data_IF_704649072510
#
_entry.id   IF_704649072510
#
_cell.length_a   1.000
_cell.length_b   1.000
_cell.length_c   1.000
_cell.angle_alpha   90.00
_cell.angle_beta   90.00
_cell.angle_gamma   90.00
#
_symmetry.space_group_name_H-M   'P 1'
#
loop_
_entity.id
_entity.type
_entity.pdbx_description
1 polymer ?
#
# COMPACT_ATOMS: atom_id res chain seq x y z
N UNK A 1 -32.15 14.67 -14.58
CA UNK A 1 -30.94 13.86 -14.35
C UNK A 1 -30.62 13.16 -15.35
N UNK A 2 -29.49 13.18 -16.39
CA UNK A 2 -29.07 13.41 -17.62
C UNK A 2 -28.96 11.52 -17.34
N UNK A 3 -29.62 10.19 -17.89
CA UNK A 3 -29.51 9.09 -17.59
C UNK A 3 -28.35 8.59 -18.96
N UNK A 4 -27.47 9.49 -19.18
CA UNK A 4 -26.75 8.86 -20.71
C UNK A 4 -25.38 9.66 -19.78
N UNK A 5 -25.16 9.68 -18.28
CA UNK A 5 -23.87 9.50 -17.35
C UNK A 5 -23.16 8.34 -18.09
N UNK A 6 -21.45 8.19 -18.18
CA UNK A 6 -21.20 7.35 -18.08
C UNK A 6 -20.82 6.48 -16.66
N UNK A 7 -21.13 5.31 -16.48
CA UNK A 7 -20.95 4.98 -15.19
C UNK A 7 -19.48 4.24 -14.78
N UNK A 8 -18.86 4.73 -13.87
CA UNK A 8 -17.66 4.25 -13.07
C UNK A 8 -17.90 3.23 -12.74
N UNK A 9 -17.04 2.14 -13.50
CA UNK A 9 -17.09 0.49 -13.31
C UNK A 9 -15.61 -0.35 -12.52
N UNK A 10 -15.64 -0.35 -11.09
CA UNK A 10 -14.33 -1.11 -10.76
C UNK A 10 -13.85 -2.13 -10.72
N UNK A 11 -12.99 -2.54 -11.12
CA UNK A 11 -12.98 -3.95 -11.16
C UNK A 11 -11.79 -4.69 -10.33
N UNK A 12 -11.60 -5.20 -9.48
CA UNK A 12 -10.64 -6.02 -8.90
C UNK A 12 -10.75 -7.35 -8.67
N UNK A 13 -10.33 -8.47 -9.29
CA UNK A 13 -10.78 -9.95 -8.58
C UNK A 13 -9.62 -10.71 -7.74
N UNK A 14 -8.71 -9.75 -7.18
CA UNK A 14 -8.05 -10.25 -5.91
C UNK A 14 -9.11 -11.20 -4.62
N UNK A 15 -8.05 -12.20 -4.31
CA UNK A 15 -9.27 -13.22 -3.23
C UNK A 15 -8.79 -12.49 -2.06
N UNK A 16 -7.39 -12.05 -1.42
CA UNK A 16 -7.39 -11.54 -0.39
C UNK A 16 -7.63 -9.76 0.04
N UNK A 17 -7.15 -9.54 1.18
CA UNK A 17 -7.31 -8.41 1.45
C UNK A 17 -5.53 -7.83 1.97
N UNK A 18 -5.18 -7.13 0.88
CA UNK A 18 -4.10 -6.67 1.42
C UNK A 18 -4.46 -5.09 0.90
N UNK A 19 -2.59 -4.56 0.68
CA UNK A 19 -2.88 -3.05 0.53
C UNK A 19 -3.36 -2.62 -0.84
N UNK A 20 -3.04 -3.46 -1.97
CA UNK A 20 -4.36 -3.12 -2.90
C UNK A 20 -5.88 -2.97 -2.93
N UNK A 21 -6.06 -3.72 -2.25
CA UNK A 21 -7.82 -4.52 -1.97
C UNK A 21 -8.13 -3.07 -1.13
N UNK A 22 -7.33 -2.58 0.10
CA UNK A 22 -8.01 -1.66 0.66
C UNK A 22 -7.44 -0.37 0.41
N UNK A 23 -6.19 -0.05 -0.53
CA UNK A 23 -6.75 0.76 -1.69
C UNK A 23 -8.27 1.41 -2.38
N UNK A 24 -8.26 0.55 -2.93
CA UNK A 24 -9.97 0.07 -3.84
C UNK A 24 -10.70 0.69 -3.10
N UNK A 25 -10.35 0.00 -1.87
CA UNK A 25 -11.97 0.88 -0.81
C UNK A 25 -11.68 1.65 -0.79
N UNK A 26 -10.74 2.22 0.10
CA UNK A 26 -10.52 3.59 0.25
C UNK A 26 -11.37 4.54 -0.83
N UNK A 27 -10.39 4.07 -1.66
CA UNK A 27 -10.85 5.34 -3.21
C UNK A 27 -12.64 4.79 -3.57
N UNK A 28 -13.29 4.03 -3.40
CA UNK A 28 -14.73 3.57 -3.52
C UNK A 28 -15.85 4.29 -2.99
N UNK A 29 -14.96 4.25 -0.88
CA UNK A 29 -15.68 4.73 -0.37
C UNK A 29 -15.72 6.18 -0.30
N UNK A 30 -14.84 7.12 -0.37
CA UNK A 30 -14.09 8.31 -0.67
C UNK A 30 -15.59 8.62 -2.30
N UNK A 31 -15.30 8.31 -3.22
CA UNK A 31 -15.93 8.62 -4.17
C UNK A 31 -17.72 7.96 -4.03
N UNK A 32 -18.12 7.38 -3.05
CA UNK A 32 -19.29 7.23 -2.72
C UNK A 32 -19.97 8.22 -1.70
N UNK A 33 -19.19 8.63 -0.57
CA UNK A 33 -19.31 10.18 0.16
C UNK A 33 -19.39 11.00 -0.47
N UNK A 34 -18.85 10.94 -2.16
CA UNK A 34 -18.82 12.31 -2.94
C UNK A 34 -19.88 12.34 -3.98
N UNK A 35 -20.78 11.22 -4.01
CA UNK A 35 -21.96 10.93 -4.23
C UNK A 35 -21.83 10.50 -5.41
N UNK A 36 -21.14 10.00 -6.15
CA UNK A 36 -20.27 8.94 -7.35
C UNK A 36 -21.52 7.78 -7.69
N UNK A 37 -22.10 7.81 -8.37
CA UNK A 37 -22.97 6.25 -8.81
C UNK A 37 -21.62 5.43 -9.17
N UNK A 38 -21.65 3.96 -8.42
CA UNK A 38 -20.27 3.29 -8.94
C UNK A 38 -20.73 1.57 -9.31
N UNK A 39 -19.86 1.38 -9.53
CA UNK A 39 -20.07 -0.89 -10.43
C UNK A 39 -19.35 -0.90 -9.57
N UNK A 40 -18.84 -2.12 -8.81
CA UNK A 40 -17.62 -3.19 -8.22
C UNK A 40 -17.94 -4.28 -8.59
N UNK A 41 -16.92 -4.77 -9.76
CA UNK A 41 -16.97 -6.07 -10.05
C UNK A 41 -15.89 -6.82 -9.30
N UNK A 42 -16.48 -7.72 -8.15
CA UNK A 42 -15.35 -8.02 -7.33
C UNK A 42 -15.56 -9.59 -7.39
N UNK A 43 -14.81 -10.51 -6.74
CA UNK A 43 -14.61 -11.98 -6.63
C UNK A 43 -15.74 -12.01 -5.65
N UNK A 44 -16.51 -13.36 -5.46
CA UNK A 44 -17.73 -13.43 -4.92
C UNK A 44 -17.01 -14.03 -3.18
N UNK A 45 -17.30 -13.79 -2.30
CA UNK A 45 -17.56 -14.16 -0.97
C UNK A 45 -15.75 -13.54 -0.57
N UNK A 46 -15.21 -12.52 -1.37
CA UNK A 46 -14.03 -11.45 -1.37
C UNK A 46 -14.25 -10.50 0.11
N UNK A 47 -12.93 -10.44 0.63
CA UNK A 47 -12.78 -9.54 1.97
C UNK A 47 -13.22 -8.03 1.30
N UNK A 48 -12.56 -7.63 0.11
CA UNK A 48 -13.75 -6.69 -0.78
C UNK A 48 -14.74 -5.57 -1.07
N UNK A 49 -15.80 -7.49 -1.62
CA UNK A 49 -16.68 -7.47 -1.28
C UNK A 49 -17.75 -7.29 -0.24
N UNK A 50 -17.36 -8.03 0.94
CA UNK A 50 -17.98 -7.97 2.13
C UNK A 50 -17.70 -6.46 2.88
N UNK A 51 -16.81 -5.92 2.79
CA UNK A 51 -16.47 -3.86 3.30
C UNK A 51 -17.41 -3.60 2.67
N UNK A 52 -17.43 -3.54 1.47
CA UNK A 52 -18.05 -2.28 0.19
C UNK A 52 -19.61 -2.66 -0.04
N UNK A 53 -19.71 -3.65 0.15
CA UNK A 53 -21.75 -3.90 -0.45
C UNK A 53 -22.40 -3.27 0.41
N UNK A 54 -21.99 -2.76 1.42
CA UNK A 54 -23.22 -1.58 2.44
C UNK A 54 -23.00 -0.15 1.82
N UNK A 55 -22.00 0.34 0.93
CA UNK A 55 -21.63 1.65 0.72
C UNK A 55 -22.89 2.27 -0.37
N UNK A 56 -23.13 3.77 -0.24
CA UNK A 56 -24.68 3.98 -0.87
C UNK A 56 -23.84 4.55 -1.84
N UNK A 57 -24.50 4.30 -3.03
CA UNK A 57 -24.22 4.44 -4.71
C UNK A 57 -23.46 3.14 -4.88
N UNK A 58 -23.03 2.15 -4.49
CA UNK A 58 -21.97 0.86 -5.13
C UNK A 58 -23.27 0.14 -5.47
N UNK A 59 -22.86 -0.87 -6.55
CA UNK A 59 -23.47 -1.77 -7.03
C UNK A 59 -22.30 -2.74 -6.95
N UNK A 60 -22.63 -4.03 -6.24
CA UNK A 60 -21.71 -4.89 -6.51
C UNK A 60 -21.99 -6.45 -7.10
N UNK A 61 -21.24 -5.98 -8.12
CA UNK A 61 -21.45 -7.59 -9.48
C UNK A 61 -20.49 -8.69 -8.77
N UNK A 62 -20.83 -9.46 -8.13
CA UNK A 62 -20.05 -10.59 -7.50
C UNK A 62 -19.70 -11.48 -8.37
N UNK A 63 -18.47 -12.14 -8.81
CA UNK A 63 -18.45 -13.21 -9.73
C UNK A 63 -17.45 -13.96 -9.60
N UNK A 64 -16.92 -15.51 -10.40
CA UNK A 64 -15.78 -16.20 -10.23
C UNK A 64 -14.58 -15.36 -10.40
N UNK A 65 -13.19 -16.51 -10.42
CA UNK A 65 -11.95 -15.97 -10.66
C UNK A 65 -12.17 -15.28 -12.25
N UNK A 66 -12.38 -15.31 -13.02
CA UNK A 66 -12.26 -15.21 -14.31
C UNK A 66 -13.32 -13.88 -14.56
N UNK A 67 -14.53 -13.79 -14.20
CA UNK A 67 -15.59 -12.46 -14.11
C UNK A 67 -16.12 -13.01 -15.65
N UNK A 68 -16.46 -13.81 -16.42
CA UNK A 68 -16.89 -13.62 -17.50
C UNK A 68 -18.08 -13.17 -18.00
N UNK A 69 -18.80 -13.88 -16.98
CA UNK A 69 -20.72 -13.01 -16.72
C UNK A 69 -20.51 -11.57 -16.17
N UNK A 70 -19.34 -11.42 -15.60
CA UNK A 70 -19.96 -10.25 -14.47
C UNK A 70 -19.78 -8.36 -15.62
N UNK A 71 -19.10 -8.39 -16.66
CA UNK A 71 -19.43 -7.33 -17.86
C UNK A 71 -20.32 -7.49 -18.49
N UNK A 72 -21.28 -8.67 -18.83
CA UNK A 72 -22.64 -8.34 -19.62
C UNK A 72 -23.48 -7.62 -18.74
N UNK A 73 -23.15 -7.85 -17.75
CA UNK A 73 -23.94 -6.86 -16.55
C UNK A 73 -24.00 -5.55 -16.39
N UNK A 74 -22.76 -5.20 -16.85
CA UNK A 74 -22.41 -3.74 -16.88
C UNK A 74 -22.78 -2.59 -17.98
N UNK A 75 -23.15 -1.46 -17.96
CA UNK A 75 -23.64 -0.71 -19.43
C UNK A 75 -22.12 -1.15 -20.45
N UNK A 76 -22.38 -0.56 -22.00
CA UNK A 76 -21.33 -0.60 -23.09
C UNK A 76 -20.86 0.55 -22.62
N UNK A 77 -21.37 1.25 -22.33
CA UNK A 77 -21.35 2.96 -22.11
C UNK A 77 -19.93 3.18 -20.64
N UNK A 78 -20.08 2.35 -20.05
CA UNK A 78 -18.85 2.22 -18.62
C UNK A 78 -17.77 2.15 -18.82
N UNK A 79 -17.41 3.43 -18.24
CA UNK A 79 -15.67 3.76 -17.87
C UNK A 79 -15.33 2.62 -16.60
N UNK A 80 -14.15 1.67 -17.50
CA UNK A 80 -14.01 0.80 -16.32
C UNK A 80 -11.94 1.38 -15.70
N UNK A 81 -12.13 1.16 -14.61
CA UNK A 81 -10.93 1.12 -13.66
C UNK A 81 -10.53 -0.36 -12.71
N UNK A 82 -9.77 -0.67 -13.56
CA UNK A 82 -9.06 -1.60 -13.16
C UNK A 82 -7.58 -1.78 -12.34
N UNK A 83 -7.98 -2.51 -11.29
CA UNK A 83 -6.81 -2.19 -10.19
C UNK A 83 -6.06 -3.36 -9.79
N UNK A 84 -6.56 -4.48 -10.67
CA UNK A 84 -5.77 -5.53 -11.00
C UNK A 84 -5.45 -6.38 -12.36
N UNK A 85 -4.53 -6.77 -12.39
CA UNK A 85 -4.52 -7.41 -13.95
C UNK A 85 -5.37 -8.70 -14.73
N UNK A 86 -5.64 -9.56 -13.44
CA UNK A 86 -6.25 -10.75 -13.45
C UNK A 86 -7.93 -10.83 -14.72
N UNK A 87 -8.55 -10.11 -14.99
CA UNK A 87 -9.84 -9.87 -15.49
C UNK A 87 -9.61 -9.40 -16.75
N UNK A 88 -8.46 -9.41 -17.42
CA UNK A 88 -8.35 -8.42 -18.87
C UNK A 88 -8.61 -9.50 -19.57
N UNK A 89 -8.07 -10.80 -19.60
CA UNK A 89 -8.44 -12.04 -20.49
C UNK A 89 -10.00 -12.18 -20.98
N UNK A 90 -10.88 -12.15 -19.59
CA UNK A 90 -12.35 -11.82 -19.83
C UNK A 90 -12.84 -10.60 -19.81
N UNK A 91 -11.96 -9.11 -19.99
CA UNK A 91 -12.80 -8.51 -20.44
C UNK A 91 -12.32 -8.12 -22.15
N UNK A 92 -11.05 -8.65 -22.29
CA UNK A 92 -10.70 -8.60 -23.65
C UNK A 92 -12.23 -9.55 -24.52
N UNK A 93 -12.39 -10.45 -24.14
CA UNK A 93 -13.44 -11.40 -24.78
C UNK A 93 -14.55 -10.45 -24.80
N UNK A 94 -15.06 -9.99 -23.88
CA UNK A 94 -16.15 -8.96 -24.03
C UNK A 94 -16.84 -7.84 -24.64
N UNK A 95 -14.98 -7.33 -24.63
CA UNK A 95 -14.82 -6.69 -25.22
C UNK A 95 -14.64 -6.47 -26.92
N UNK A 96 -14.69 -7.81 -27.40
CA UNK A 96 -14.09 -7.78 -28.78
C UNK A 96 -15.33 -7.18 -29.44
N UNK A 97 -14.68 -6.52 -30.76
CA UNK A 97 -15.28 -5.42 -31.08
C UNK A 97 -16.41 -4.06 -30.98
N UNK A 98 -15.79 -4.39 -29.57
CA UNK A 98 -16.48 -2.68 -28.92
C UNK A 98 -15.50 -1.87 -28.29
N UNK A 99 -15.90 -0.78 -28.46
CA UNK A 99 -14.49 0.53 -27.75
C UNK A 99 -14.31 0.10 -26.50
N UNK A 100 -13.44 -0.64 -26.00
CA UNK A 100 -13.13 -0.47 -24.54
C UNK A 100 -12.08 1.24 -23.55
N UNK A 101 -13.31 1.39 -22.96
CA UNK A 101 -13.02 2.73 -22.34
C UNK A 101 -12.74 2.78 -21.13
N UNK A 102 -10.96 2.44 -20.51
CA UNK A 102 -10.74 2.31 -19.09
C UNK A 102 -9.22 2.88 -18.68
N UNK A 103 -8.39 2.94 -17.67
CA UNK A 103 -7.35 3.16 -17.09
C UNK A 103 -7.08 1.65 -16.31
N UNK A 104 -6.06 1.74 -16.58
CA UNK A 104 -5.32 0.61 -15.23
C UNK A 104 -4.58 0.95 -14.22
N UNK A 105 -4.61 1.21 -12.80
CA UNK A 105 -3.54 0.95 -11.67
C UNK A 105 -3.05 -0.02 -11.46
N UNK A 106 -1.60 0.23 -11.62
CA UNK A 106 -0.28 -0.69 -11.50
C UNK A 106 0.39 -0.17 -10.04
N UNK A 107 0.35 -1.26 -9.42
CA UNK A 107 0.44 -1.08 -7.95
C UNK A 107 2.24 -2.21 -7.86
N UNK A 108 2.56 -2.31 -8.98
CA UNK A 108 3.55 -3.79 -8.62
C UNK A 108 4.93 -2.88 -9.05
N UNK A 109 6.61 -2.93 -8.58
CA UNK A 109 7.30 -2.63 -8.96
C UNK A 109 8.10 -3.65 -10.13
N UNK A 110 7.50 -4.75 -10.16
CA UNK A 110 8.37 -5.63 -10.77
C UNK A 110 7.98 -5.24 -12.31
N UNK A 111 9.14 -5.20 -13.60
CA UNK A 111 8.60 -4.55 -14.76
C UNK A 111 7.67 -5.91 -15.21
N UNK A 112 6.84 -5.47 -16.17
CA UNK A 112 5.84 -6.41 -16.91
C UNK A 112 6.09 -6.87 -17.73
N UNK A 113 6.00 -8.08 -17.90
CA UNK A 113 6.34 -9.33 -18.99
C UNK A 113 5.77 -8.38 -20.23
N UNK A 114 6.50 -8.37 -21.20
CA UNK A 114 6.16 -8.15 -22.52
C UNK A 114 5.70 -9.13 -23.04
N UNK A 115 4.41 -9.48 -23.48
CA UNK A 115 3.84 -10.13 -24.61
C UNK A 115 2.71 -10.01 -25.54
N UNK A 116 2.10 -10.35 -26.25
CA UNK A 116 0.82 -9.72 -27.12
C UNK A 116 -0.08 -9.26 -25.90
N UNK A 117 -0.59 -10.58 -25.06
CA UNK A 117 -1.73 -9.80 -24.06
C UNK A 117 -1.18 -8.27 -23.14
N UNK A 118 0.05 -8.20 -22.40
CA UNK A 118 0.18 -6.94 -21.90
C UNK A 118 0.21 -5.82 -22.32
N UNK A 119 1.11 -5.99 -24.15
CA UNK A 119 0.82 -4.94 -25.28
C UNK A 119 -0.69 -4.37 -25.61
N UNK A 120 -1.56 -5.21 -25.53
CA UNK A 120 -2.37 -4.80 -25.70
C UNK A 120 -3.58 -4.02 -24.58
N UNK A 121 -2.94 -4.32 -23.36
CA UNK A 121 -3.83 -4.00 -22.10
C UNK A 121 -3.04 -3.07 -21.99
N UNK A 122 -1.58 -2.25 -22.12
CA UNK A 122 -1.40 -1.37 -21.73
C UNK A 122 -1.26 -0.26 -22.81
N UNK A 123 -1.21 0.03 -23.87
CA UNK A 123 -2.11 0.19 -25.24
C UNK A 123 -3.34 0.63 -25.59
N UNK A 124 -3.92 -0.13 -24.66
CA UNK A 124 -5.22 0.13 -25.09
C UNK A 124 -5.79 0.56 -23.78
N UNK A 125 -5.44 1.06 -22.81
CA UNK A 125 -5.82 1.68 -21.36
C UNK A 125 -5.79 3.24 -22.12
N UNK A 126 -6.51 4.21 -21.60
CA UNK A 126 -6.48 5.53 -21.80
C UNK A 126 -5.39 6.14 -20.61
N UNK A 127 -5.35 5.69 -19.85
CA UNK A 127 -4.15 6.17 -18.88
C UNK A 127 -3.90 4.91 -18.07
N UNK A 128 -2.45 4.77 -17.84
CA UNK A 128 -2.07 3.67 -16.57
C UNK A 128 -1.94 4.54 -15.90
N UNK A 129 -2.44 4.19 -14.11
CA UNK A 129 -2.15 5.41 -13.64
C UNK A 129 -0.87 4.06 -12.39
N UNK A 130 0.17 5.04 -12.17
CA UNK A 130 1.39 4.74 -11.57
C UNK A 130 1.25 5.11 -9.74
N UNK A 131 1.86 4.17 -9.31
CA UNK A 131 1.80 4.68 -7.61
C UNK A 131 3.05 5.04 -7.17
N UNK A 132 3.93 5.10 -8.30
CA UNK A 132 5.56 5.72 -8.55
C UNK A 132 6.46 6.08 -9.19
N UNK A 133 7.64 6.99 -9.07
CA UNK A 133 8.05 6.84 -10.47
C UNK A 133 8.81 5.63 -10.93
N UNK A 134 9.28 5.06 -10.21
CA UNK A 134 9.81 3.60 -10.08
C UNK A 134 8.89 2.75 -11.11
N UNK A 135 7.70 2.88 -10.39
CA UNK A 135 6.84 2.49 -11.52
C UNK A 135 6.33 2.72 -12.93
N UNK A 136 6.09 3.85 -13.11
CA UNK A 136 6.24 4.52 -14.15
C UNK A 136 7.42 3.96 -15.11
N UNK A 137 8.50 4.61 -14.92
CA UNK A 137 9.60 4.26 -15.31
C UNK A 137 9.75 2.87 -16.36
N UNK A 138 8.73 1.99 -15.48
CA UNK A 138 9.03 0.59 -15.76
C UNK A 138 8.40 0.18 -16.76
N UNK A 139 7.18 1.40 -16.68
CA UNK A 139 6.26 1.11 -17.54
C UNK A 139 6.63 1.90 -18.96
N UNK A 140 6.97 2.93 -19.20
CA UNK A 140 7.48 3.31 -20.37
C UNK A 140 8.73 3.07 -21.01
N UNK A 141 9.61 2.16 -20.44
CA UNK A 141 10.88 1.00 -20.48
C UNK A 141 9.97 0.16 -21.24
N UNK A 142 9.10 -0.95 -21.10
CA UNK A 142 8.34 -1.90 -21.40
C UNK A 142 7.86 -1.50 -22.74
N UNK A 143 7.22 -0.76 -22.57
CA UNK A 143 5.88 -0.27 -24.11
C UNK A 143 6.10 0.89 -24.43
N UNK A 144 7.04 1.70 -24.37
CA UNK A 144 7.24 3.33 -24.71
C UNK A 144 7.02 3.78 -24.18
N UNK A 145 8.03 5.31 -24.63
CA UNK A 145 7.85 6.49 -24.04
C UNK A 145 6.27 7.29 -23.75
N UNK A 146 6.02 6.84 -25.09
CA UNK A 146 4.30 7.16 -25.63
C UNK A 146 3.16 6.88 -24.54
N UNK A 147 3.84 5.97 -23.95
CA UNK A 147 2.60 5.51 -23.24
C UNK A 147 1.88 6.31 -22.12
N UNK A 148 0.55 6.49 -22.09
CA UNK A 148 -0.13 7.43 -21.39
C UNK A 148 -0.10 7.30 -20.00
N UNK A 149 0.73 7.82 -19.10
CA UNK A 149 0.72 7.38 -17.61
C UNK A 149 0.56 8.42 -16.56
N UNK A 150 0.32 8.92 -15.26
CA UNK A 150 0.16 9.63 -14.53
C UNK A 150 0.38 9.11 -13.05
N UNK A 151 1.05 9.23 -12.38
CA UNK A 151 1.75 9.28 -10.95
C UNK A 151 0.68 9.67 -10.21
N UNK A 152 0.20 9.00 -9.46
CA UNK A 152 -1.39 8.84 -8.21
C UNK A 152 -1.11 8.32 -7.29
N UNK A 153 -0.13 8.57 -6.35
CA UNK A 153 0.20 7.55 -4.70
C UNK A 153 -0.97 6.80 -4.27
N UNK A 154 -0.44 5.92 -3.49
CA UNK A 154 -1.83 5.58 -2.26
C UNK A 154 -1.65 6.76 -1.51
N UNK A 155 -3.30 5.97 -0.73
CA UNK A 155 -3.16 7.02 0.65
C UNK A 155 -3.21 6.23 1.72
N UNK A 156 -2.26 7.19 2.81
CA UNK A 156 -2.57 6.39 4.54
C UNK A 156 -4.18 6.22 4.30
N UNK A 157 -4.01 4.83 5.33
CA UNK A 157 -5.41 4.09 5.75
C UNK A 157 -6.44 5.36 7.15
N UNK A 158 -5.49 6.19 7.55
CA UNK A 158 -6.46 7.40 8.33
C UNK A 158 -6.40 6.09 9.50
N UNK A 159 -5.83 5.55 10.43
CA UNK A 159 -6.33 4.69 11.33
C UNK A 159 -6.73 5.45 12.36
N UNK A 160 -7.49 5.19 13.28
CA UNK A 160 -7.79 5.66 14.58
C UNK A 160 -6.98 5.02 15.62
N UNK A 161 -6.65 5.30 16.77
CA UNK A 161 -6.12 5.02 17.69
C UNK A 161 -6.80 5.06 18.90
N UNK A 162 -6.53 4.54 20.14
CA UNK A 162 -6.84 4.83 21.09
C UNK A 162 -5.48 4.91 21.74
N UNK A 163 -5.68 6.21 22.80
CA UNK A 163 -4.24 6.63 23.51
C UNK A 163 -4.15 5.90 25.04
N UNK A 164 -5.34 4.78 25.49
CA UNK A 164 -5.05 3.64 26.71
C UNK A 164 -4.63 2.34 25.96
N UNK A 165 -5.03 2.06 25.18
CA UNK A 165 -4.55 0.90 24.21
C UNK A 165 -3.20 1.15 23.34
N UNK A 166 -2.97 2.20 23.35
CA UNK A 166 -1.39 2.52 22.73
C UNK A 166 -0.44 2.59 24.10
N UNK A 167 -0.75 3.20 25.29
CA UNK A 167 -0.09 3.27 26.32
C UNK A 167 0.06 1.50 27.43
N UNK A 168 -0.85 0.76 26.85
CA UNK A 168 -0.98 -0.91 27.67
C UNK A 168 -0.25 -1.21 25.95
N UNK A 169 -0.24 -1.53 24.88
CA UNK A 169 1.30 -2.06 24.03
C UNK A 169 2.25 -2.05 24.62
N UNK A 170 2.64 -0.39 24.82
CA UNK A 170 3.89 0.27 25.48
C UNK A 170 4.32 -0.54 26.53
N UNK A 171 3.52 -0.88 28.06
CA UNK A 171 3.49 -1.91 28.76
C UNK A 171 3.68 -3.29 29.09
N UNK A 172 3.45 -3.63 27.78
CA UNK A 172 3.33 -5.12 27.14
C UNK A 172 5.37 -5.21 27.02
N UNK A 173 5.75 -4.05 26.63
CA UNK A 173 6.60 -4.17 26.02
C UNK A 173 7.78 -3.76 27.14
N UNK A 174 9.09 -4.50 27.39
CA UNK A 174 9.90 -4.59 28.59
C UNK A 174 10.75 -3.32 28.28
N UNK A 175 11.04 -2.91 26.85
CA UNK A 175 12.04 -1.71 26.45
C UNK A 175 11.30 -0.48 26.33
N UNK A 176 12.37 0.41 27.12
CA UNK A 176 11.41 2.21 26.76
C UNK A 176 11.24 2.71 25.42
N UNK A 177 12.27 1.96 24.21
CA UNK A 177 12.42 2.60 22.63
C UNK A 177 11.79 1.54 22.12
N UNK A 178 10.81 1.83 21.65
CA UNK A 178 10.27 0.70 20.44
C UNK A 178 9.95 1.37 18.93
N UNK A 179 10.96 0.07 18.32
CA UNK A 179 10.86 0.20 16.58
C UNK A 179 9.86 -1.03 16.59
N UNK A 180 8.84 0.17 15.67
CA UNK A 180 7.80 -1.09 15.30
C UNK A 180 7.94 -1.06 13.94
N UNK A 181 7.65 -2.29 12.68
CA UNK A 181 7.60 -3.11 11.91
C UNK A 181 6.01 -3.38 11.55
N UNK A 182 5.50 -3.02 10.80
CA UNK A 182 3.81 -3.94 10.05
C UNK A 182 3.77 -4.20 8.91
N UNK A 183 3.56 -5.47 8.93
CA UNK A 183 2.96 -6.39 7.38
C UNK A 183 3.62 -7.63 7.38
N UNK A 184 2.91 -8.21 6.04
CA UNK A 184 3.13 -9.93 5.75
C UNK A 184 4.35 -10.51 6.69
N UNK A 185 4.52 -11.17 7.54
CA UNK A 185 5.85 -11.70 7.19
C UNK A 185 6.28 -12.61 6.52
N UNK A 186 6.88 -12.19 5.70
CA UNK A 186 7.51 -12.79 4.27
C UNK A 186 9.28 -12.24 4.07
N UNK A 187 9.73 -12.83 4.72
CA UNK A 187 11.11 -12.29 4.35
C UNK A 187 11.59 -12.11 3.09
N UNK A 188 11.38 -13.21 2.05
CA UNK A 188 12.23 -12.77 0.65
C UNK A 188 11.57 -11.70 0.30
N UNK A 189 10.59 -10.64 0.80
CA UNK A 189 9.78 -9.43 0.24
C UNK A 189 9.88 -8.24 1.20
N UNK A 190 9.93 -8.79 2.67
CA UNK A 190 9.90 -7.63 3.73
C UNK A 190 10.99 -7.40 4.64
N UNK A 191 12.21 -8.40 4.29
CA UNK A 191 12.97 -7.91 5.22
C UNK A 191 13.23 -8.35 6.74
N UNK A 192 12.39 -8.80 7.04
CA UNK A 192 12.36 -8.91 8.55
C UNK A 192 13.70 -9.99 9.54
N UNK A 193 14.35 -10.62 9.15
CA UNK A 193 15.77 -10.66 9.21
C UNK A 193 16.31 -9.82 9.77
N UNK A 194 16.86 -8.59 8.65
CA UNK A 194 17.43 -7.65 8.90
C UNK A 194 16.67 -7.09 10.21
N UNK A 195 15.77 -7.21 10.94
CA UNK A 195 15.51 -6.74 12.21
C UNK A 195 15.62 -7.03 12.95
N UNK A 196 16.03 -8.85 13.21
CA UNK A 196 15.95 -9.58 13.76
C UNK A 196 17.67 -9.23 14.47
N UNK A 197 18.65 -8.97 12.92
CA UNK A 197 19.68 -8.96 13.30
C UNK A 197 20.16 -7.31 13.70
N UNK A 198 19.34 -6.27 14.17
CA UNK A 198 19.12 -5.45 14.63
C UNK A 198 19.05 -5.37 15.89
N UNK A 199 17.86 -6.47 16.48
CA UNK A 199 17.60 -6.85 17.90
C UNK A 199 18.52 -7.25 18.37
N UNK A 200 19.26 -8.14 17.98
CA UNK A 200 20.72 -9.06 18.03
C UNK A 200 21.71 -7.79 18.31
N UNK A 201 22.37 -7.07 17.53
CA UNK A 201 23.32 -5.82 17.80
C UNK A 201 22.65 -4.89 18.94
N UNK A 202 21.43 -4.89 19.04
CA UNK A 202 21.18 -3.59 20.42
C UNK A 202 20.92 -4.35 21.44
N UNK A 203 20.84 -5.83 21.48
CA UNK A 203 20.89 -6.38 22.94
C UNK A 203 22.65 -6.68 23.28
N UNK A 204 23.52 -6.67 22.07
CA UNK A 204 24.61 -6.67 22.22
C UNK A 204 25.58 -5.94 22.67
N UNK A 205 24.82 -4.76 23.20
CA UNK A 205 25.33 -3.43 23.44
C UNK A 205 24.45 -2.94 24.29
N UNK A 206 23.59 -3.66 24.98
CA UNK A 206 23.05 -3.68 25.78
C UNK A 206 21.63 -1.86 25.70
N UNK A 207 21.62 -2.04 24.91
CA UNK A 207 20.62 -0.69 24.33
C UNK A 207 18.80 -1.46 24.81
N UNK A 208 18.37 -0.20 25.20
CA UNK A 208 16.94 -0.46 26.06
C UNK A 208 16.07 -0.31 24.95
N UNK A 209 16.13 -1.41 23.49
CA UNK A 209 15.19 -0.91 22.51
C UNK A 209 14.53 -2.40 22.39
N UNK A 210 13.22 -1.91 22.26
CA UNK A 210 12.51 -3.05 21.14
C UNK A 210 11.85 -3.26 20.55
N UNK A 211 11.66 -4.58 19.90
CA UNK A 211 11.66 -4.55 18.21
C UNK A 211 10.03 -5.47 18.27
N UNK A 212 9.15 -4.77 17.57
CA UNK A 212 7.78 -5.11 17.72
C UNK A 212 7.31 -5.74 15.89
N UNK A 213 7.27 -6.70 16.04
CA UNK A 213 7.00 -7.37 14.32
C UNK A 213 5.44 -7.42 14.78
N UNK A 214 4.58 -6.42 13.89
CA UNK A 214 2.80 -6.53 13.75
C UNK A 214 2.70 -6.95 12.14
N UNK A 215 1.87 -8.28 12.17
CA UNK A 215 1.45 -9.38 11.09
C UNK A 215 1.35 -10.88 11.26
N UNK A 216 1.03 -10.93 9.90
CA UNK A 216 1.37 -12.81 10.23
C UNK A 216 2.01 -13.04 8.68
N UNK A 217 2.52 -14.49 8.65
CA UNK A 217 2.77 -14.56 7.11
C UNK A 217 3.60 -15.91 6.57
N UNK A 218 3.77 -16.68 5.93
CA UNK A 218 4.34 -17.92 5.60
C UNK A 218 5.60 -18.47 6.29
N UNK A 219 6.43 -16.78 6.57
CA UNK A 219 7.71 -17.10 7.28
C UNK A 219 8.18 -16.88 9.10
N UNK A 220 6.29 -16.83 9.68
CA UNK A 220 6.01 -16.70 11.25
C UNK A 220 7.07 -17.38 12.07
N UNK A 221 6.60 -18.69 11.65
CA UNK A 221 7.42 -20.05 12.20
C UNK A 221 8.79 -19.76 12.48
N UNK A 222 9.65 -19.57 11.17
CA UNK A 222 10.91 -19.56 10.57
C UNK A 222 11.49 -18.17 11.36
N UNK A 223 11.06 -16.85 11.58
CA UNK A 223 11.54 -15.70 12.28
C UNK A 223 11.49 -16.23 13.65
N UNK A 224 10.34 -16.88 14.50
CA UNK A 224 10.16 -16.81 15.94
C UNK A 224 11.23 -17.80 15.98
N UNK A 225 12.16 -18.47 15.20
CA UNK A 225 13.02 -19.59 15.14
C UNK A 225 13.99 -18.52 15.47
N UNK A 226 14.41 -18.19 14.76
CA UNK A 226 15.81 -17.17 14.73
C UNK A 226 15.97 -16.38 15.60
N UNK A 227 14.93 -15.84 16.22
CA UNK A 227 15.07 -14.66 17.02
C UNK A 227 14.60 -15.48 18.33
N UNK A 228 14.49 -16.86 19.24
CA UNK A 228 14.39 -17.53 19.86
C UNK A 228 15.03 -17.09 21.21
N UNK A 229 16.02 -16.69 20.95
CA UNK A 229 17.33 -16.19 22.11
C UNK A 229 16.86 -14.46 22.58
N UNK A 230 16.42 -14.18 21.95
CA UNK A 230 16.25 -12.74 22.28
C UNK A 230 15.13 -12.08 22.78
N UNK A 231 14.60 -11.42 24.14
CA UNK A 231 13.82 -11.14 25.10
C UNK A 231 13.61 -9.42 24.31
N UNK A 232 14.11 -8.90 23.37
CA UNK A 232 14.04 -7.31 22.75
C UNK A 232 12.96 -7.43 21.85
N UNK A 233 12.65 -9.08 20.72
CA UNK A 233 11.48 -8.88 20.11
C UNK A 233 10.25 -9.29 19.86
N UNK A 234 9.24 -8.95 19.62
CA UNK A 234 7.80 -9.25 20.11
C UNK A 234 7.09 -9.82 18.85
N UNK A 235 6.44 -10.18 18.29
CA UNK A 235 5.37 -10.27 17.44
C UNK A 235 3.77 -10.65 17.97
N UNK A 236 3.23 -9.83 17.50
CA UNK A 236 2.06 -9.53 17.82
C UNK A 236 0.47 -10.60 16.79
N UNK A 237 1.44 -11.41 15.82
CA UNK A 237 0.32 -11.76 15.24
C UNK A 237 -0.34 -10.78 14.14
N UNK A 238 -1.57 -11.34 13.34
CA UNK A 238 -2.23 -10.45 12.85
C UNK A 238 -3.61 -10.04 13.76
N UNK A 239 -3.67 -8.14 13.97
CA UNK A 239 -3.96 -7.34 14.75
C UNK A 239 -5.14 -6.68 13.91
N UNK A 240 -6.36 -5.99 14.71
CA UNK A 240 -7.52 -5.59 13.76
C UNK A 240 -6.72 -3.95 13.94
N UNK A 241 -6.31 -3.52 15.48
CA UNK A 241 -6.29 -2.09 15.23
C UNK A 241 -4.96 -1.87 14.83
N UNK A 242 -4.40 -1.01 13.98
CA UNK A 242 -3.06 -0.94 13.53
C UNK A 242 -2.74 0.34 14.04
N UNK A 243 -3.44 1.03 14.23
CA UNK A 243 -3.43 2.79 14.84
C UNK A 243 -2.62 2.69 16.35
N UNK A 244 -3.27 1.46 17.31
CA UNK A 244 -2.51 1.95 18.09
C UNK A 244 -1.04 1.40 18.75
N UNK A 245 -0.75 0.52 17.69
CA UNK A 245 0.65 0.35 17.61
C UNK A 245 1.19 0.89 16.85
N UNK A 246 0.74 1.76 15.87
CA UNK A 246 1.46 3.52 15.13
C UNK A 246 1.84 3.93 15.69
N UNK A 247 0.69 4.30 17.14
CA UNK A 247 1.05 5.81 18.02
C UNK A 247 1.98 5.11 19.45
N UNK A 248 2.40 3.84 19.19
CA UNK A 248 2.83 3.03 20.57
C UNK A 248 4.47 2.85 19.96
N UNK A 249 5.08 3.39 18.55
CA UNK A 249 6.06 3.57 18.14
C UNK A 249 6.78 4.16 18.82
N UNK A 250 8.43 4.67 18.73
CA UNK A 250 9.34 5.41 18.40
C UNK A 250 9.66 5.83 17.12
N UNK A 251 10.14 4.71 16.16
CA UNK A 251 10.61 4.66 15.01
C UNK A 251 9.95 3.66 14.08
N UNK A 252 9.44 3.99 12.83
CA UNK A 252 8.64 2.85 12.14
C UNK A 252 10.07 2.01 10.88
N UNK A 253 10.32 0.89 11.07
CA UNK A 253 11.39 0.29 10.41
C UNK A 253 10.58 -0.52 8.75
N UNK A 254 11.43 -0.63 7.89
CA UNK A 254 10.89 -0.63 6.73
C UNK A 254 12.15 -1.41 5.68
N UNK A 255 12.15 -2.13 6.39
CA UNK A 255 13.41 -2.96 5.60
C UNK A 255 13.28 -4.22 4.16
N UNK A 256 12.04 -3.52 3.83
CA UNK A 256 11.62 -4.29 2.65
C UNK A 256 12.64 -4.44 1.17
N UNK A 257 12.53 -5.34 0.59
CA UNK A 257 13.36 -5.59 -0.36
C UNK A 257 12.61 -5.72 -1.98
N UNK A 258 11.40 -5.24 -1.98
CA UNK A 258 10.55 -5.10 -3.34
C UNK A 258 9.75 -4.22 -2.66
N UNK A 259 8.97 -2.94 -3.21
CA UNK A 259 7.81 -2.73 -3.00
C UNK A 259 7.48 -1.56 -4.32
N UNK A 260 6.45 -1.52 -4.32
CA UNK A 260 5.56 -0.44 -5.45
C UNK A 260 5.32 1.02 -4.89
N UNK A 261 5.20 1.07 -3.74
CA UNK A 261 5.39 2.32 -3.26
C UNK A 261 5.49 2.06 -1.77
N UNK A 262 4.68 1.37 -0.75
CA UNK A 262 5.04 0.79 0.52
C UNK A 262 4.24 1.38 1.36
N UNK A 263 2.84 1.15 1.09
CA UNK A 263 1.23 1.98 1.75
C UNK A 263 1.66 2.20 3.38
N UNK A 264 2.14 1.01 4.11
CA UNK A 264 2.47 0.90 5.34
C UNK A 264 3.57 2.05 6.19
N UNK A 265 4.34 2.46 5.13
CA UNK A 265 5.08 3.77 5.22
C UNK A 265 4.14 5.18 5.27
N UNK A 266 2.85 5.04 4.58
CA UNK A 266 2.27 6.75 4.63
C UNK A 266 1.47 6.56 5.86
N UNK A 267 0.70 5.22 6.28
CA UNK A 267 0.98 5.34 7.57
C UNK A 267 1.71 5.55 8.82
N UNK A 268 2.30 5.15 9.07
CA UNK A 268 3.74 5.95 9.71
C UNK A 268 4.18 7.59 9.30
N UNK A 269 3.97 8.19 8.12
CA UNK A 269 3.81 9.62 8.11
C UNK A 269 2.70 10.10 8.89
N UNK A 270 1.32 9.45 8.67
CA UNK A 270 0.54 10.12 9.20
C UNK A 270 0.43 10.39 10.42
N UNK A 271 1.03 8.97 10.97
CA UNK A 271 1.36 8.92 12.75
C UNK A 271 2.41 10.30 12.85
N UNK A 272 3.22 10.76 12.03
CA UNK A 272 4.38 11.30 12.42
C UNK A 272 5.53 10.18 12.47
N UNK A 273 5.88 9.53 12.63
CA UNK A 273 7.07 8.58 13.12
C UNK A 273 7.72 8.77 12.41
N UNK A 274 9.37 8.92 13.19
CA UNK A 274 10.88 8.71 12.13
C UNK A 274 10.71 7.22 11.57
N UNK A 275 10.71 7.37 9.94
CA UNK A 275 11.26 6.30 9.44
C UNK A 275 12.66 6.05 9.19
N UNK A 276 12.95 4.66 9.09
CA UNK A 276 14.42 3.93 8.22
C UNK A 276 14.01 3.01 7.21
N UNK A 277 14.11 3.62 5.94
CA UNK A 277 13.63 2.18 5.18
C UNK A 277 14.55 1.67 4.00
N UNK A 278 14.38 0.75 3.27
CA UNK A 278 15.46 0.08 2.59
C UNK A 278 15.38 0.97 1.18
N UNK A 279 16.36 1.75 0.66
CA UNK A 279 15.74 2.18 -0.98
C UNK A 279 15.51 1.57 -1.92
N UNK A 280 14.42 1.29 -2.01
CA UNK A 280 13.73 0.54 -3.17
C UNK A 280 12.17 0.62 -3.49
N UNK A 281 12.44 0.90 -4.94
CA UNK A 281 11.09 0.63 -5.60
C UNK A 281 10.76 2.53 -5.80
N UNK A 282 9.55 2.67 -5.51
CA UNK A 282 8.94 3.87 -4.84
C UNK A 282 9.03 4.18 -3.58
N UNK A 283 10.23 3.92 -2.54
CA UNK A 283 10.09 4.21 -1.34
C UNK A 283 11.10 5.66 -1.25
N UNK A 284 12.10 6.24 -2.15
CA UNK A 284 12.65 7.02 -2.48
C UNK A 284 11.38 8.61 -3.02
N UNK A 285 9.96 7.64 -3.66
CA UNK A 285 9.34 9.13 -3.58
C UNK A 285 8.40 10.02 -2.33
N UNK A 286 8.54 9.08 -1.44
CA UNK A 286 7.84 9.45 -0.09
C UNK A 286 8.69 9.85 0.58
N UNK A 287 9.81 9.18 0.82
CA UNK A 287 11.17 9.24 2.26
C UNK A 287 12.15 10.09 1.09
N UNK A 288 12.30 11.23 2.13
CA UNK A 288 13.33 12.43 1.60
C UNK A 288 14.84 12.29 2.93
N UNK A 289 15.70 11.32 2.37
CA UNK A 289 16.79 10.86 3.15
C UNK A 289 17.26 12.64 4.10
N UNK A 290 17.41 11.60 5.37
CA UNK A 290 17.49 12.78 6.32
C UNK A 290 16.60 14.20 6.51
N UNK A 291 15.67 13.98 5.90
CA UNK A 291 14.51 15.17 6.24
C UNK A 291 13.81 14.28 7.00
N UNK A 292 12.81 13.41 6.42
CA UNK A 292 11.47 13.05 6.91
C UNK A 292 11.77 11.01 7.18
N UNK A 293 12.87 10.68 7.29
CA UNK A 293 13.68 9.63 7.29
C UNK A 293 14.89 9.07 7.00
N UNK A 294 15.13 8.24 7.01
CA UNK A 294 16.29 7.71 6.23
C UNK A 294 16.52 6.59 5.48
N UNK A 295 16.60 6.66 4.71
CA UNK A 295 17.10 5.55 3.45
C UNK A 295 18.23 4.90 3.44
N UNK A 296 18.09 3.47 3.18
CA UNK A 296 19.33 2.75 3.76
C UNK A 296 19.66 1.72 2.20
N UNK A 297 20.68 1.87 1.57
CA UNK A 297 20.76 1.74 0.52
C UNK A 297 20.99 -0.03 0.27
N UNK A 298 19.98 -0.35 -0.52
CA UNK A 298 20.08 -2.10 -1.18
C UNK A 298 21.53 -2.95 -0.70
N UNK A 299 22.63 -2.14 -1.37
CA UNK A 299 23.99 -2.56 -1.17
C UNK A 299 24.83 -2.12 0.32
N UNK A 300 24.26 -1.53 1.17
CA UNK A 300 24.74 -1.58 2.40
C UNK A 300 24.03 -1.78 3.69
N UNK A 301 23.51 -2.11 3.81
CA UNK A 301 22.27 -2.74 4.52
C UNK A 301 22.78 -2.42 6.05
N UNK A 302 22.95 -1.23 6.33
CA UNK A 302 22.86 -0.49 7.38
C UNK A 302 22.08 0.31 7.95
N UNK A 303 20.88 -0.36 8.60
CA UNK A 303 19.88 -0.33 9.17
C UNK A 303 20.29 0.30 10.42
N UNK A 304 21.46 -0.26 11.58
CA UNK A 304 22.37 0.34 12.55
C UNK A 304 22.71 1.98 12.69
N UNK A 305 23.06 2.27 12.16
CA UNK A 305 23.70 3.62 12.12
C UNK A 305 22.36 4.56 12.29
N UNK A 306 21.76 4.71 11.34
CA UNK A 306 20.63 5.50 11.33
C UNK A 306 19.88 5.21 12.99
N UNK A 307 19.42 3.73 13.33
CA UNK A 307 18.47 3.61 14.24
C UNK A 307 19.39 4.46 15.64
N UNK A 308 20.65 4.21 15.50
CA UNK A 308 20.98 4.46 17.13
C UNK A 308 21.23 6.35 16.98
N UNK A 309 21.27 7.13 15.56
CA UNK A 309 21.17 8.65 16.09
C UNK A 309 20.04 8.89 16.29
N UNK A 310 18.54 7.91 15.88
CA UNK A 310 17.45 8.07 16.18
C UNK A 310 16.93 7.99 18.12
N UNK A 311 17.54 7.10 17.98
CA UNK A 311 17.95 6.19 19.18
C UNK A 311 18.14 7.14 20.69
N UNK A 312 19.55 7.82 20.36
CA UNK A 312 20.06 8.81 21.11
C UNK A 312 19.62 9.89 21.01
N UNK A 313 19.15 10.55 19.89
CA UNK A 313 18.72 12.22 20.04
C UNK A 313 17.04 12.45 19.88
N UNK A 314 16.13 12.67 20.90
CA UNK A 314 14.87 13.33 20.64
C UNK A 314 14.65 14.42 19.69
N UNK A 315 15.73 15.47 19.55
CA UNK A 315 15.81 16.38 19.00
C UNK A 315 15.26 16.32 17.39
N UNK A 316 16.30 15.31 16.78
CA UNK A 316 16.27 14.85 15.05
C UNK A 316 14.45 13.69 15.47
N UNK A 317 14.46 12.95 16.31
CA UNK A 317 13.10 12.24 16.17
C UNK A 317 11.97 12.81 16.00
N UNK A 318 12.17 14.61 16.78
CA UNK A 318 10.77 15.68 16.47
C UNK A 318 11.05 16.01 15.42
N UNK A 319 12.14 16.64 15.21
CA UNK A 319 12.43 17.44 13.82
C UNK A 319 12.18 16.75 12.28
N UNK A 320 12.28 14.88 12.16
CA UNK A 320 11.54 14.31 11.36
C UNK A 320 10.06 14.29 11.46
N UNK A 321 9.28 13.71 13.23
CA UNK A 321 8.17 13.79 13.00
C UNK A 321 7.67 14.88 12.64
N UNK A 322 7.75 16.21 12.83
CA UNK A 322 7.07 17.44 12.25
C UNK A 322 7.17 17.51 11.09
N UNK A 323 8.36 16.94 9.96
CA UNK A 323 8.55 16.80 8.46
C UNK A 323 7.29 16.09 8.02
N UNK A 324 7.38 14.68 8.93
CA UNK A 324 6.41 13.52 8.31
C UNK A 324 4.82 14.08 8.25
N UNK A 325 4.48 15.12 9.57
CA UNK A 325 3.42 15.61 9.69
C UNK A 325 2.98 16.34 8.94
N UNK A 326 3.83 17.03 8.59
CA UNK A 326 3.69 18.76 6.98
C UNK A 326 3.12 17.34 6.39
N UNK A 327 3.80 16.59 5.74
CA UNK A 327 4.00 15.67 4.56
C UNK A 327 2.52 14.81 4.58
N UNK A 328 1.81 14.40 5.38
CA UNK A 328 0.91 13.58 5.45
C UNK A 328 -0.22 13.89 4.50
N UNK A 329 -0.94 14.99 4.83
CA UNK A 329 -1.91 15.75 3.90
C UNK A 329 -1.71 15.58 2.42
N UNK A 330 -0.67 15.09 1.75
CA UNK A 330 -0.10 14.99 0.21
C UNK A 330 -0.25 13.57 0.28
N UNK A 331 -0.62 12.90 1.09
CA UNK A 331 -1.12 10.98 0.82
C UNK A 331 -2.24 10.81 1.53
N UNK A 332 -2.96 12.11 1.81
CA UNK A 332 -4.48 11.64 2.44
C UNK A 332 -5.38 10.96 1.25
N UNK A 333 -6.65 10.16 1.77
CA UNK A 333 -7.32 9.91 1.36
C UNK A 333 -8.16 10.56 -0.10
N UNK A 334 -8.28 12.14 0.80
CA UNK A 334 -9.17 13.31 0.40
C UNK A 334 -8.15 13.37 -1.37
N UNK A 335 -6.69 14.02 -0.98
CA UNK A 335 -5.87 14.35 -1.81
C UNK A 335 -5.82 13.03 -3.24
N UNK A 336 -5.68 11.44 -2.60
CA UNK A 336 -5.90 10.75 -3.94
C UNK A 336 -7.02 10.65 -4.55
N UNK A 337 -8.30 10.69 -4.00
CA UNK A 337 -9.27 10.94 -4.48
C UNK A 337 -9.71 11.84 -5.68
N UNK A 338 -9.43 13.19 -5.59
CA UNK A 338 -9.15 14.15 -5.77
C UNK A 338 -8.37 14.37 -7.52
N UNK A 339 -7.38 13.42 -7.43
CA UNK A 339 -6.56 13.42 -8.53
C UNK A 339 -7.31 12.19 -9.34
N UNK A 340 -8.23 11.27 -8.74
CA UNK A 340 -8.44 10.42 -9.50
C UNK A 340 -10.07 11.03 -10.35
N UNK A 341 -10.16 11.58 -9.36
CA UNK A 341 -12.08 12.46 -9.99
C UNK A 341 -11.51 13.25 -10.97
N UNK A 342 -10.24 13.98 -11.01
CA UNK A 342 -9.90 14.68 -12.33
C UNK A 342 -9.37 13.93 -13.41
N UNK A 343 -8.93 13.04 -13.10
CA UNK A 343 -8.47 11.80 -14.43
C UNK A 343 -9.59 11.80 -14.75
N UNK A 344 -10.59 10.41 -14.19
CA UNK A 344 -11.80 10.50 -14.51
C UNK A 344 -12.53 11.67 -15.24
N UNK A 345 -12.37 12.88 -15.22
CA UNK A 345 -13.11 13.34 -15.59
C UNK A 345 -12.82 13.96 -16.91
N UNK A 346 -11.73 13.76 -17.52
CA UNK A 346 -11.02 13.64 -18.65
C UNK A 346 -11.63 12.61 -19.70
N UNK A 347 -12.22 11.47 -19.12
CA UNK A 347 -13.03 10.13 -19.57
C UNK A 347 -14.54 9.99 -19.72
N UNK A 348 -14.88 10.63 -18.33
CA UNK A 348 -16.64 10.17 -18.30
C UNK A 348 -17.09 11.30 -19.34
#
# INVERSE_FOLDING_TARGET
MNEDASLLCHVNLANGFRGGERQTMLLIQALSEKGFKQKLIARKDSELTKRTQYLRGLDVIETNFFGLNAFSKVSEKSFFHFHDSRSFSSFYLYAFNKESNYIYTRRVQRSPKVSFMSKKIYKGARCIVCLSSSIENSVKNSFGKDTESIIIPSASANFDYDSQKSSKVRKEIKQKFIVGHIGELDDSHKGQLDIIELARKAKSRELDIGFVMVGSGRDDSMLKKESNSLDNIYFTGQIENIGDYLDAFDVFIFPSRHEGLGSTLLDAIDFGLPIIARDVGGISDIIDDGVNGYLVSEHNSDFFTPLIELYSSESIRNRISEANRKQSDAFSIERMTESYISLYNQYL
#
